data_IF_470478571968
#
_entry.id   IF_470478571968
#
_cell.length_a   1.000
_cell.length_b   1.000
_cell.length_c   1.000
_cell.angle_alpha   90.00
_cell.angle_beta   90.00
_cell.angle_gamma   90.00
#
_symmetry.space_group_name_H-M   'P 1'
#
loop_
_entity.id
_entity.type
_entity.pdbx_description
1 polymer ?
#
# COMPACT_ATOMS: atom_id res chain seq x y z
N UNK A 1 -8.77 -1.14 4.13
CA UNK A 1 -9.18 -2.03 5.12
C UNK A 1 -8.31 -2.78 6.54
N UNK A 2 -6.87 -2.89 6.14
CA UNK A 2 -5.82 -2.69 7.31
C UNK A 2 -5.63 -1.77 8.10
N UNK A 3 -6.05 -0.24 7.70
CA UNK A 3 -5.79 0.63 8.61
C UNK A 3 -7.30 1.20 9.35
N UNK A 4 -8.22 0.49 9.14
CA UNK A 4 -9.48 0.20 10.20
C UNK A 4 -9.36 -0.47 11.46
N UNK A 5 -8.44 -1.59 10.74
CA UNK A 5 -7.96 -2.75 12.03
C UNK A 5 -7.15 -1.90 12.99
N UNK A 6 -6.06 -1.29 12.22
CA UNK A 6 -4.85 -1.23 13.06
C UNK A 6 -5.92 0.62 14.07
N UNK A 7 -6.65 1.27 13.47
CA UNK A 7 -7.22 2.39 14.31
C UNK A 7 -7.87 1.94 15.52
N UNK A 8 -8.82 0.45 15.23
CA UNK A 8 -9.50 0.20 16.32
C UNK A 8 -8.51 -0.65 17.31
N UNK A 9 -7.34 -0.81 17.12
CA UNK A 9 -6.80 -2.09 17.54
C UNK A 9 -5.55 -1.53 18.45
N UNK A 10 -4.98 -0.21 17.50
CA UNK A 10 -4.12 0.56 18.17
C UNK A 10 -3.94 1.22 19.53
N UNK A 11 -3.16 1.49 20.58
CA UNK A 11 -3.61 2.42 21.51
C UNK A 11 -2.94 3.91 21.08
N UNK A 12 -3.79 4.80 21.92
CA UNK A 12 -3.61 6.22 21.56
C UNK A 12 -2.90 6.71 22.46
N UNK A 13 -1.76 7.77 22.45
CA UNK A 13 -1.17 8.56 22.85
C UNK A 13 -1.00 10.12 22.65
N UNK A 14 -1.23 10.79 24.11
CA UNK A 14 -0.90 12.11 24.40
C UNK A 14 -2.51 13.08 24.01
N UNK A 15 -2.34 13.84 24.38
CA UNK A 15 -3.49 15.48 24.06
C UNK A 15 -3.90 15.04 23.01
N UNK A 16 -3.70 15.08 21.50
CA UNK A 16 -4.40 14.76 20.73
C UNK A 16 -4.52 13.21 19.81
N UNK A 17 -4.77 12.05 20.52
CA UNK A 17 -5.13 10.82 20.27
C UNK A 17 -4.23 10.65 18.85
N UNK A 18 -3.31 10.47 18.71
CA UNK A 18 -2.27 10.54 17.60
C UNK A 18 -2.50 8.36 17.98
N UNK A 19 -2.71 7.72 16.91
CA UNK A 19 -3.01 6.64 17.05
C UNK A 19 -1.14 5.81 17.00
N UNK A 20 -0.99 4.95 17.73
CA UNK A 20 -0.09 4.23 18.06
C UNK A 20 0.14 2.98 17.37
N UNK A 21 0.87 2.55 16.33
CA UNK A 21 1.10 1.01 15.53
C UNK A 21 1.68 0.30 16.35
N UNK A 22 1.50 -0.80 17.09
CA UNK A 22 1.80 -1.61 17.57
C UNK A 22 1.57 -3.24 16.83
N UNK A 23 3.04 -3.78 16.22
CA UNK A 23 2.71 -4.98 15.30
C UNK A 23 2.30 -6.10 16.12
N UNK A 24 2.72 -6.02 17.60
CA UNK A 24 1.76 -7.27 18.22
C UNK A 24 0.25 -7.43 18.44
N UNK A 25 -0.64 -5.80 18.80
CA UNK A 25 -1.95 -5.66 18.24
C UNK A 25 -2.69 -5.69 17.60
N UNK A 26 -2.16 -5.12 16.21
CA UNK A 26 -2.52 -4.73 15.24
C UNK A 26 -2.13 -5.87 13.89
N UNK A 27 -0.80 -6.39 13.70
CA UNK A 27 -0.50 -7.05 12.83
C UNK A 27 -0.74 -8.40 12.58
N UNK A 28 0.09 -8.74 14.23
CA UNK A 28 -0.43 -10.45 14.57
C UNK A 28 -1.71 -10.78 15.18
N UNK A 29 -2.44 -9.89 15.00
CA UNK A 29 -4.44 -10.06 15.14
C UNK A 29 -4.82 -10.09 14.22
N UNK A 30 -4.03 -9.41 12.71
CA UNK A 30 -4.71 -9.16 11.93
C UNK A 30 -5.74 -10.48 11.27
N UNK A 31 -6.73 -10.74 10.86
CA UNK A 31 -7.53 -11.79 10.51
C UNK A 31 -6.69 -12.36 8.97
N UNK A 32 -5.44 -12.80 8.57
CA UNK A 32 -5.19 -13.07 7.52
C UNK A 32 -6.01 -13.91 6.56
N UNK A 33 -5.81 -14.52 5.18
CA UNK A 33 -6.81 -15.28 4.49
C UNK A 33 -6.06 -16.70 4.85
N UNK A 34 -6.94 -17.88 4.80
CA UNK A 34 -6.15 -18.85 4.72
C UNK A 34 -5.35 -19.05 3.44
N UNK A 35 -3.77 -19.65 3.52
CA UNK A 35 -3.04 -20.04 3.03
C UNK A 35 -2.23 -18.59 2.37
N UNK A 36 -2.43 -17.30 2.84
CA UNK A 36 -1.87 -16.45 3.14
C UNK A 36 -1.32 -15.53 4.34
N UNK A 37 -1.46 -16.26 5.12
CA UNK A 37 -0.60 -15.67 6.68
C UNK A 37 0.52 -15.58 6.56
N UNK A 38 1.28 -14.49 7.71
CA UNK A 38 3.05 -14.50 7.87
C UNK A 38 3.45 -15.84 7.98
N UNK A 39 2.78 -16.85 8.18
CA UNK A 39 3.50 -18.39 7.99
C UNK A 39 3.51 -18.89 6.89
N UNK A 40 2.40 -18.66 6.38
CA UNK A 40 2.72 -19.32 4.68
C UNK A 40 3.83 -18.73 3.81
N UNK A 41 3.81 -17.43 4.28
CA UNK A 41 5.04 -16.67 3.09
C UNK A 41 6.53 -16.73 4.28
N UNK A 42 6.51 -17.37 5.30
CA UNK A 42 7.85 -17.33 5.91
C UNK A 42 9.16 -17.60 5.58
N UNK A 43 9.12 -18.51 3.89
CA UNK A 43 10.36 -18.57 3.71
C UNK A 43 10.74 -18.10 2.63
N UNK A 44 10.39 -17.00 2.35
CA UNK A 44 10.68 -15.53 1.77
C UNK A 44 11.39 -15.55 0.42
N UNK A 45 10.53 -16.81 -0.24
CA UNK A 45 10.96 -16.80 -1.96
C UNK A 45 9.31 -16.43 -2.11
N UNK A 46 10.24 -15.79 -3.64
CA UNK A 46 9.34 -14.75 -4.73
C UNK A 46 9.04 -15.17 -6.17
N UNK A 47 8.35 -15.18 -6.58
CA UNK A 47 8.51 -14.68 -8.64
C UNK A 47 7.63 -13.38 -8.52
N UNK A 48 8.87 -12.92 -9.98
CA UNK A 48 8.28 -11.84 -10.42
C UNK A 48 7.13 -12.12 -11.87
N UNK A 49 6.49 -11.28 -11.96
CA UNK A 49 5.70 -11.57 -12.89
C UNK A 49 6.06 -10.72 -14.01
N UNK A 50 5.12 -10.48 -15.15
CA UNK A 50 5.77 -9.73 -16.27
C UNK A 50 5.62 -8.12 -16.11
N UNK A 51 4.74 -7.70 -15.33
CA UNK A 51 4.48 -6.48 -15.26
C UNK A 51 5.74 -5.88 -13.96
N UNK A 52 6.34 -6.86 -13.21
CA UNK A 52 7.23 -6.35 -12.34
C UNK A 52 6.60 -5.99 -11.07
N UNK A 53 5.70 -6.71 -10.88
CA UNK A 53 5.07 -7.14 -9.37
C UNK A 53 5.54 -8.50 -8.81
N UNK A 54 5.72 -8.78 -7.60
CA UNK A 54 6.50 -9.89 -7.31
C UNK A 54 5.48 -9.75 -6.24
N UNK A 55 5.50 -11.46 -5.98
CA UNK A 55 4.36 -12.32 -5.52
C UNK A 55 5.66 -13.29 -4.59
N UNK A 56 4.70 -13.65 -3.31
CA UNK A 56 5.30 -15.22 -3.18
C UNK A 56 4.97 -16.36 -3.81
N UNK A 57 5.84 -17.23 -3.28
CA UNK A 57 5.88 -18.45 -4.33
C UNK A 57 4.65 -19.39 -3.73
N UNK A 58 3.46 -19.79 -4.36
CA UNK A 58 2.57 -19.80 -3.88
C UNK A 58 2.82 -21.87 -3.92
N UNK A 59 2.60 -22.37 -2.91
CA UNK A 59 2.68 -23.89 -2.67
C UNK A 59 1.53 -24.75 -3.86
N UNK A 60 1.85 -24.93 -5.19
CA UNK A 60 0.42 -25.80 -5.46
C UNK A 60 -0.17 -26.64 -5.27
N UNK A 61 -1.42 -26.36 -4.37
CA UNK A 61 -2.37 -27.58 -4.06
C UNK A 61 -3.66 -26.30 -5.00
N UNK A 62 -4.67 -27.45 -5.41
CA UNK A 62 -5.86 -27.03 -5.88
C UNK A 62 -6.58 -25.88 -5.41
N UNK A 63 -6.44 -25.65 -3.88
CA UNK A 63 -6.81 -24.21 -3.53
C UNK A 63 -5.85 -23.17 -3.96
N UNK A 64 -4.98 -23.38 -3.73
CA UNK A 64 -3.63 -22.69 -3.99
C UNK A 64 -3.44 -22.07 -5.81
N UNK A 65 -4.35 -22.65 -6.33
CA UNK A 65 -4.85 -22.07 -8.29
C UNK A 65 -5.30 -21.02 -7.72
N UNK A 66 -6.50 -20.89 -7.25
CA UNK A 66 -7.89 -20.04 -6.63
C UNK A 66 -7.38 -18.73 -5.92
N UNK A 67 -5.92 -19.13 -4.81
CA UNK A 67 -5.07 -17.96 -4.19
C UNK A 67 -4.54 -17.65 -5.24
N UNK A 68 -3.04 -17.89 -6.20
CA UNK A 68 -2.40 -17.63 -6.77
C UNK A 68 -3.11 -16.30 -7.74
N UNK A 69 -4.33 -16.30 -8.57
CA UNK A 69 -5.20 -16.09 -9.28
C UNK A 69 -5.45 -14.38 -8.43
N UNK A 70 -5.62 -14.33 -7.72
CA UNK A 70 -5.96 -13.63 -5.74
C UNK A 70 -4.66 -12.37 -5.78
N UNK A 71 -3.82 -13.58 -5.27
CA UNK A 71 -2.20 -12.95 -4.61
C UNK A 71 -2.01 -12.18 -6.17
N UNK A 72 -1.66 -12.42 -7.32
CA UNK A 72 -1.87 -12.05 -8.70
C UNK A 72 -2.44 -10.56 -8.47
N UNK A 73 -3.82 -10.37 -8.17
CA UNK A 73 -4.53 -9.40 -8.62
C UNK A 73 -3.85 -8.63 -7.23
N UNK A 74 -3.78 -8.70 -5.88
CA UNK A 74 -3.30 -7.88 -4.94
C UNK A 74 -1.91 -7.37 -5.21
N UNK A 75 -0.97 -8.13 -5.96
CA UNK A 75 0.87 -7.90 -6.12
C UNK A 75 0.41 -6.60 -6.91
N UNK A 76 -0.33 -6.95 -8.52
CA UNK A 76 -0.40 -5.78 -9.10
C UNK A 76 -1.10 -4.85 -8.92
N UNK A 77 -2.09 -4.45 -7.97
CA UNK A 77 -2.40 -3.22 -7.97
C UNK A 77 -1.05 -2.83 -6.72
N UNK A 78 -0.97 -3.10 -5.67
CA UNK A 78 -0.12 -2.61 -4.94
C UNK A 78 1.27 -2.19 -5.57
N UNK A 79 1.99 -2.77 -6.96
CA UNK A 79 3.11 -2.24 -7.45
C UNK A 79 2.42 -1.26 -8.04
N UNK A 80 1.17 -0.77 -9.02
CA UNK A 80 0.99 0.25 -9.53
C UNK A 80 0.57 1.30 -8.55
N UNK A 81 0.16 1.02 -7.45
CA UNK A 81 0.13 1.98 -6.16
C UNK A 81 1.25 2.82 -6.22
N UNK A 82 2.33 1.52 -6.10
CA UNK A 82 3.61 2.27 -5.47
C UNK A 82 4.62 2.98 -6.81
N UNK A 83 4.23 2.74 -8.17
CA UNK A 83 4.91 3.29 -9.39
C UNK A 83 4.30 4.30 -9.38
N UNK A 84 2.86 4.64 -8.98
CA UNK A 84 2.01 5.99 -9.05
C UNK A 84 2.91 6.94 -7.99
N UNK A 85 3.07 6.34 -6.96
CA UNK A 85 3.86 7.33 -5.88
C UNK A 85 5.00 7.39 -5.96
N UNK A 86 6.18 6.71 -6.45
CA UNK A 86 7.64 6.87 -7.04
C UNK A 86 7.24 7.62 -7.99
N UNK A 87 6.46 7.88 -9.31
CA UNK A 87 6.69 8.57 -10.48
C UNK A 87 5.98 10.19 -9.53
N UNK A 88 5.06 10.05 -8.60
CA UNK A 88 5.11 11.51 -7.72
C UNK A 88 5.98 11.86 -7.39
N UNK A 89 6.83 11.15 -6.28
CA UNK A 89 8.17 11.62 -5.45
C UNK A 89 9.08 11.57 -6.22
N UNK A 90 9.25 11.53 -7.51
CA UNK A 90 10.44 11.19 -8.19
C UNK A 90 10.45 11.16 -9.48
N UNK A 91 9.99 12.47 -10.16
CA UNK A 91 9.23 12.94 -11.92
C UNK A 91 10.68 12.74 -12.29
N UNK A 92 10.63 12.17 -13.40
CA UNK A 92 11.95 11.58 -14.46
C UNK A 92 11.92 12.82 -15.16
N UNK A 93 11.41 14.43 -15.63
CA UNK A 93 11.59 15.53 -15.73
C UNK A 93 12.59 16.29 -14.90
N UNK A 94 12.02 15.86 -13.40
CA UNK A 94 12.86 16.42 -12.73
C UNK A 94 14.16 16.32 -12.11
N UNK A 95 14.38 15.16 -12.34
CA UNK A 95 15.07 13.75 -11.85
C UNK A 95 16.25 13.87 -13.10
N UNK A 96 17.40 13.45 -12.40
CA UNK A 96 18.70 13.13 -13.24
C UNK A 96 19.36 12.15 -12.26
N UNK A 97 20.12 10.58 -13.51
CA UNK A 97 20.99 9.76 -12.30
C UNK A 97 22.14 10.52 -13.07
N UNK A 98 23.21 10.24 -11.60
CA UNK A 98 24.07 11.00 -11.83
C UNK A 98 25.01 9.83 -10.98
N UNK A 99 26.38 9.36 -11.83
CA UNK A 99 27.21 8.40 -11.46
C UNK A 99 27.65 8.31 -9.49
N UNK A 100 27.41 7.84 -9.02
CA UNK A 100 27.81 8.02 -7.76
C UNK A 100 29.54 8.00 -7.60
N UNK A 101 29.58 8.41 -6.02
CA UNK A 101 31.13 9.31 -6.24
C UNK A 101 32.33 7.89 -6.21
N UNK A 102 32.97 7.61 -7.05
CA UNK A 102 33.72 6.18 -7.17
C UNK A 102 34.92 6.49 -5.97
N UNK A 103 34.94 5.20 -4.68
CA UNK A 103 35.68 5.85 -3.64
C UNK A 103 37.40 5.75 -4.29
N UNK A 104 38.34 6.30 -3.06
CA UNK A 104 39.64 6.34 -3.68
C UNK A 104 39.92 5.08 -3.45
N UNK A 105 40.56 4.55 -4.56
CA UNK A 105 41.35 3.45 -4.72
C UNK A 105 40.32 1.76 -5.65
N UNK A 106 39.15 2.66 -6.29
CA UNK A 106 38.54 1.45 -6.80
C UNK A 106 38.57 2.08 -8.59
N UNK A 107 38.25 0.83 -9.35
CA UNK A 107 39.13 1.11 -10.91
C UNK A 107 37.15 1.59 -11.38
N UNK A 108 36.46 1.29 -10.65
CA UNK A 108 34.69 1.43 -11.43
C UNK A 108 33.47 1.33 -9.85
N UNK A 109 32.49 2.26 -9.92
CA UNK A 109 31.79 2.49 -9.06
C UNK A 109 30.91 0.75 -9.12
N UNK A 110 30.67 0.56 -7.71
CA UNK A 110 30.02 0.01 -7.12
C UNK A 110 28.55 -0.19 -6.88
N UNK A 111 28.56 1.19 -6.71
CA UNK A 111 26.84 1.41 -6.43
C UNK A 111 25.76 1.85 -7.76
N UNK A 112 25.01 1.93 -7.56
CA UNK A 112 24.02 2.75 -9.04
C UNK A 112 24.11 3.55 -8.93
N UNK A 113 23.77 4.27 -9.52
CA UNK A 113 23.50 5.97 -9.92
C UNK A 113 22.60 6.27 -9.04
N UNK A 114 23.13 7.22 -8.41
CA UNK A 114 22.60 8.18 -7.51
C UNK A 114 21.27 8.83 -8.07
N UNK A 115 20.02 8.74 -7.85
CA UNK A 115 19.49 9.94 -8.21
C UNK A 115 19.00 11.51 -7.76
N UNK A 116 19.13 12.31 -8.54
CA UNK A 116 19.57 13.62 -8.01
C UNK A 116 18.51 14.78 -8.12
N UNK A 117 18.41 15.84 -7.89
CA UNK A 117 17.08 16.55 -8.83
C UNK A 117 18.27 17.44 -9.87
N UNK A 118 17.31 17.99 -11.00
CA UNK A 118 18.23 18.64 -11.70
C UNK A 118 18.15 20.33 -11.23
N UNK A 119 18.95 20.72 -11.84
CA UNK A 119 18.90 22.04 -11.25
C UNK A 119 17.94 23.28 -11.48
N UNK A 120 17.72 23.94 -10.24
CA UNK A 120 16.04 24.29 -10.58
C UNK A 120 14.99 24.05 -9.62
N UNK A 121 15.02 22.56 -9.76
CA UNK A 121 13.39 21.89 -9.20
C UNK A 121 14.06 21.14 -7.60
N UNK A 122 14.80 21.79 -7.41
CA UNK A 122 15.53 21.15 -6.09
C UNK A 122 13.82 21.67 -4.76
N UNK A 123 13.81 23.10 -4.78
CA UNK A 123 12.76 23.58 -4.01
C UNK A 123 11.21 22.26 -4.24
N UNK A 124 10.78 22.61 -5.32
CA UNK A 124 10.03 21.37 -5.93
C UNK A 124 9.97 20.35 -5.50
N UNK A 125 10.74 19.49 -5.52
CA UNK A 125 11.31 17.96 -4.76
C UNK A 125 11.38 18.37 -3.77
N UNK A 126 11.83 19.21 -2.96
CA UNK A 126 11.67 19.05 -1.39
C UNK A 126 9.90 19.32 -0.81
N UNK A 127 9.33 19.60 -1.46
CA UNK A 127 7.93 19.60 -1.07
C UNK A 127 7.04 18.19 -1.80
N UNK A 128 7.60 17.29 -2.15
CA UNK A 128 6.96 16.03 -2.96
C UNK A 128 7.38 14.74 -1.81
N UNK A 129 6.68 15.20 -0.13
CA UNK A 129 7.30 13.99 0.64
C UNK A 129 6.13 12.94 0.36
N UNK A 130 5.58 11.84 0.59
CA UNK A 130 4.89 11.04 1.00
C UNK A 130 3.79 11.59 2.20
N UNK A 131 3.65 12.38 3.43
CA UNK A 131 3.07 13.17 3.93
C UNK A 131 2.40 14.15 3.20
N UNK A 132 3.42 14.98 2.61
CA UNK A 132 2.46 15.86 1.58
C UNK A 132 1.68 15.15 0.64
N UNK A 133 1.79 14.08 0.29
CA UNK A 133 0.56 13.51 -1.29
C UNK A 133 -0.64 13.11 -0.55
N UNK A 134 -0.17 12.44 1.03
CA UNK A 134 -1.06 11.91 1.95
C UNK A 134 -2.23 13.08 2.23
N UNK A 135 -1.77 13.91 2.66
CA UNK A 135 -2.66 15.08 2.81
C UNK A 135 -3.21 16.01 1.64
N UNK A 136 -2.85 16.16 0.91
CA UNK A 136 -3.11 16.25 -0.60
C UNK A 136 -4.33 15.24 -1.02
N UNK A 137 -4.02 14.10 -1.24
CA UNK A 137 -5.04 13.15 -1.46
C UNK A 137 -5.55 13.23 -2.83
N UNK A 138 -4.86 13.17 -3.88
CA UNK A 138 -4.98 13.51 -5.57
C UNK A 138 -6.16 12.30 -5.76
N UNK A 139 -6.76 12.49 -6.66
CA UNK A 139 -7.89 11.23 -6.83
C UNK A 139 -7.49 10.42 -7.22
N UNK A 140 -6.32 10.75 -8.48
CA UNK A 140 -5.98 8.91 -8.82
C UNK A 140 -5.48 8.06 -7.61
N UNK A 141 -4.99 8.97 -6.47
CA UNK A 141 -4.25 8.03 -5.32
C UNK A 141 -5.48 7.23 -4.80
N UNK A 142 -6.33 7.82 -4.24
CA UNK A 142 -7.85 7.36 -3.97
C UNK A 142 -8.26 6.40 -4.72
N UNK A 143 -7.97 6.89 -6.19
CA UNK A 143 -8.35 5.15 -7.12
C UNK A 143 -7.53 4.45 -6.52
N UNK A 144 -6.72 4.39 -6.60
CA UNK A 144 -5.16 3.41 -6.92
C UNK A 144 -5.68 2.47 -5.12
N UNK A 145 -5.79 3.85 -4.40
CA UNK A 145 -6.05 2.60 -3.25
C UNK A 145 -7.22 2.34 -2.95
N UNK A 146 -8.51 2.65 -3.83
CA UNK A 146 -9.96 1.82 -3.84
C UNK A 146 -9.85 0.70 -4.56
N UNK A 147 -8.57 0.14 -6.01
CA UNK A 147 -8.49 -0.45 -6.42
C UNK A 147 -7.60 -1.39 -5.64
N UNK A 148 -6.80 -1.34 -4.75
CA UNK A 148 -6.04 -2.18 -3.87
C UNK A 148 -6.75 -2.93 -2.82
N UNK A 149 -7.56 -2.46 -2.35
CA UNK A 149 -8.66 -2.13 -1.07
C UNK A 149 -10.04 -3.31 -2.22
N UNK A 150 -10.31 -3.31 -3.38
CA UNK A 150 -11.27 -3.85 -3.83
C UNK A 150 -10.41 -5.73 -3.70
N UNK A 151 -9.53 -5.42 -4.28
CA UNK A 151 -8.72 -6.38 -4.72
C UNK A 151 -8.32 -7.31 -3.11
N UNK A 152 -8.07 -6.80 -1.94
CA UNK A 152 -7.78 -7.36 -0.57
C UNK A 152 -9.31 -7.67 -0.51
N UNK A 153 -9.76 -6.87 -0.08
CA UNK A 153 -11.49 -7.59 0.15
C UNK A 153 -12.18 -8.73 -0.20
N UNK A 154 -12.29 -8.91 -1.45
CA UNK A 154 -12.52 -9.90 -2.63
C UNK A 154 -11.96 -11.10 -1.73
N UNK A 155 -10.83 -11.54 -1.37
CA UNK A 155 -9.74 -12.45 -0.81
C UNK A 155 -10.48 -12.55 0.70
N UNK A 156 -10.64 -11.67 1.33
CA UNK A 156 -10.96 -12.00 3.46
C UNK A 156 -12.24 -12.22 3.63
N UNK A 157 -13.10 -11.43 2.23
CA UNK A 157 -14.32 -11.97 2.36
C UNK A 157 -14.78 -13.50 2.01
N UNK A 158 -13.93 -13.85 0.81
CA UNK A 158 -13.95 -15.39 0.71
C UNK A 158 -13.40 -16.25 1.54
N UNK A 159 -12.20 -16.36 2.82
CA UNK A 159 -12.24 -17.24 3.73
C UNK A 159 -12.90 -17.39 4.71
N UNK A 160 -14.38 -16.08 4.79
CA UNK A 160 -14.56 -16.02 5.99
C UNK A 160 -15.93 -16.77 5.98
N UNK A 161 -15.88 -17.93 5.25
CA UNK A 161 -16.53 -19.08 5.39
C UNK A 161 -16.86 -19.87 7.10
N UNK A 162 -17.69 -19.74 7.60
CA UNK A 162 -18.23 -20.03 9.08
C UNK A 162 -17.40 -19.46 10.03
N UNK A 163 -17.96 -18.38 10.36
CA UNK A 163 -19.38 -18.23 11.57
C UNK A 163 -19.97 -16.97 11.85
N UNK A 164 -21.40 -17.25 11.87
CA UNK A 164 -22.50 -16.29 11.90
C UNK A 164 -22.38 -15.11 10.87
N UNK A 165 -24.06 -15.40 10.15
CA UNK A 165 -24.28 -14.72 9.14
C UNK A 165 -24.84 -13.40 9.29
N UNK A 166 -24.83 -12.83 10.52
CA UNK A 166 -25.46 -11.41 10.72
C UNK A 166 -24.62 -10.64 10.46
N UNK A 167 -23.43 -10.74 10.24
CA UNK A 167 -22.62 -9.47 10.27
C UNK A 167 -22.05 -8.64 8.27
N UNK A 168 -22.64 -9.49 7.16
CA UNK A 168 -22.25 -9.20 5.64
C UNK A 168 -23.33 -8.30 5.30
N UNK A 169 -23.41 -7.90 6.07
CA UNK A 169 -24.48 -6.36 5.53
C UNK A 169 -24.53 -4.85 5.75
N UNK A 170 -23.92 -5.11 7.02
CA UNK A 170 -23.51 -4.20 8.13
C UNK A 170 -22.34 -3.68 7.79
N UNK A 171 -21.47 -4.60 7.68
CA UNK A 171 -19.70 -3.92 7.10
C UNK A 171 -19.61 -3.68 5.75
N UNK A 172 -19.89 -3.95 4.98
CA UNK A 172 -20.01 -3.81 3.54
C UNK A 172 -21.16 -2.48 3.02
N UNK A 173 -22.15 -2.54 3.78
CA UNK A 173 -22.81 -1.21 3.97
C UNK A 173 -22.16 -0.17 4.56
N UNK A 174 -21.34 -0.30 5.70
CA UNK A 174 -20.72 0.81 6.09
C UNK A 174 -19.10 0.96 5.48
N UNK A 175 -18.78 0.09 5.23
CA UNK A 175 -17.60 0.35 3.78
C UNK A 175 -17.55 1.15 3.05
N UNK A 176 -19.31 1.23 2.34
CA UNK A 176 -19.98 2.21 1.42
C UNK A 176 -20.15 3.59 1.85
N UNK A 177 -20.88 3.64 3.30
CA UNK A 177 -21.53 4.53 3.82
C UNK A 177 -20.49 5.24 4.15
N UNK A 178 -19.81 4.58 5.28
CA UNK A 178 -18.58 5.71 5.63
C UNK A 178 -17.52 6.66 3.98
N UNK A 179 -17.61 5.89 2.89
CA UNK A 179 -16.92 6.36 1.87
C UNK A 179 -17.70 7.37 0.92
N UNK A 180 -19.07 7.03 1.33
CA UNK A 180 -19.49 8.47 0.39
C UNK A 180 -19.80 9.88 1.63
N UNK A 181 -19.66 9.38 2.51
CA UNK A 181 -19.45 10.88 3.91
C UNK A 181 -18.34 11.26 3.98
N UNK A 182 -17.05 11.27 3.41
CA UNK A 182 -15.78 11.83 3.34
C UNK A 182 -15.38 12.70 1.98
N UNK A 183 -16.65 12.37 0.91
CA UNK A 183 -16.45 13.09 -0.20
C UNK A 183 -17.13 13.83 -0.68
N UNK A 184 -18.43 14.57 0.61
CA UNK A 184 -19.55 15.39 0.41
C UNK A 184 -19.10 16.80 1.55
N UNK A 185 -18.08 17.26 1.46
CA UNK A 185 -17.48 18.78 1.85
C UNK A 185 -16.90 19.15 1.05
N UNK A 186 -17.91 19.97 0.16
CA UNK A 186 -17.89 21.06 -0.63
C UNK A 186 -17.52 22.20 0.44
N UNK A 187 -16.11 22.87 -0.07
CA UNK A 187 -16.09 24.31 1.09
C UNK A 187 -17.47 25.60 0.68
N UNK A 188 -18.23 25.64 1.91
CA UNK A 188 -19.32 26.27 1.60
C UNK A 188 -18.72 27.80 1.69
N UNK A 189 -18.16 28.57 0.92
CA UNK A 189 -17.83 29.89 0.47
C UNK A 189 -18.91 30.72 -0.14
N UNK A 190 -19.29 31.45 0.85
CA UNK A 190 -20.53 32.96 0.85
C UNK A 190 -19.99 33.52 2.35
N UNK A 191 -20.27 35.10 2.71
CA UNK A 191 -20.05 36.07 1.81
C UNK A 191 -20.21 36.92 2.70
#
# INVERSE_FOLDING_TARGET
MHELWSLRMCTWLGVGNDPRYTPTTCFETFPFPEGLTPLDTAHQQTETLENGAIIPVAHASRAGVAIKDTVIKIAQAAHRLNQLRENWLNPPEWMQRVPDVVPLGMTGQPYPDRIVPKAGYEKELAKRTLTNLYNQRPGWLDAAHRALDVAVAHTLWRSRKLTHPCSLELTHRLWLRVRWHVVIDEPTALG
#
